data_IF_313065303960
#
_entry.id   IF_313065303960
#
_cell.length_a   1.000
_cell.length_b   1.000
_cell.length_c   1.000
_cell.angle_alpha   90.00
_cell.angle_beta   90.00
_cell.angle_gamma   90.00
#
_symmetry.space_group_name_H-M   'P 1'
#
loop_
_entity.id
_entity.type
_entity.pdbx_description
1 polymer ?
#
# COMPACT_ATOMS: atom_id res chain seq x y z
N UNK A 1 49.66 37.91 -35.63
CA UNK A 1 47.94 37.26 -35.93
C UNK A 1 47.26 38.13 -36.71
N UNK A 2 47.08 37.90 -37.94
CA UNK A 2 46.19 38.96 -38.93
C UNK A 2 44.87 39.11 -37.93
N UNK A 3 44.32 40.36 -37.89
CA UNK A 3 42.75 40.51 -36.81
C UNK A 3 41.78 39.33 -37.51
N UNK A 4 41.73 38.69 -38.99
CA UNK A 4 41.29 37.81 -38.78
C UNK A 4 41.37 36.12 -38.80
N UNK A 5 42.29 35.93 -38.43
CA UNK A 5 42.54 34.91 -37.61
C UNK A 5 42.19 34.92 -36.11
N UNK A 6 42.00 36.29 -35.50
CA UNK A 6 41.68 36.07 -34.42
C UNK A 6 40.03 36.14 -34.00
N UNK A 7 39.62 36.56 -35.04
CA UNK A 7 38.19 36.66 -35.05
C UNK A 7 37.41 35.07 -35.73
N UNK A 8 38.30 34.12 -36.09
CA UNK A 8 38.15 32.95 -36.41
C UNK A 8 38.31 32.18 -35.36
N UNK A 9 39.45 32.48 -34.81
CA UNK A 9 39.24 31.71 -33.32
C UNK A 9 38.64 31.88 -32.04
N UNK A 10 38.11 33.07 -32.05
CA UNK A 10 37.41 33.64 -31.37
C UNK A 10 35.73 32.98 -31.51
N UNK A 11 35.25 32.87 -32.92
CA UNK A 11 34.11 32.42 -33.71
C UNK A 11 34.04 30.67 -33.40
N UNK A 12 35.47 29.87 -33.26
CA UNK A 12 35.73 28.77 -33.03
C UNK A 12 35.31 28.14 -31.21
N UNK A 13 35.83 29.40 -30.80
CA UNK A 13 35.56 28.97 -29.66
C UNK A 13 33.78 29.41 -28.60
N UNK A 14 33.80 30.41 -29.32
CA UNK A 14 32.22 30.59 -29.30
C UNK A 14 31.27 29.21 -29.46
N UNK A 15 31.62 28.78 -30.61
CA UNK A 15 30.54 27.88 -31.01
C UNK A 15 30.96 26.36 -30.44
N UNK A 16 32.04 26.45 -29.81
CA UNK A 16 32.12 25.09 -28.67
C UNK A 16 31.50 25.45 -27.17
N UNK A 17 31.64 27.19 -26.54
CA UNK A 17 31.63 27.16 -25.65
C UNK A 17 29.98 27.21 -25.28
N UNK A 18 29.75 27.93 -26.20
CA UNK A 18 27.54 27.97 -26.04
C UNK A 18 26.98 26.87 -26.08
N UNK A 19 26.82 25.79 -26.67
CA UNK A 19 26.33 24.61 -26.94
C UNK A 19 26.61 23.59 -25.45
N UNK A 20 27.70 23.83 -24.90
CA UNK A 20 28.51 23.40 -23.43
C UNK A 20 27.63 24.12 -22.30
N UNK A 21 27.65 25.28 -22.21
CA UNK A 21 26.85 25.97 -21.47
C UNK A 21 25.33 25.92 -21.52
N UNK A 22 24.67 26.01 -22.84
CA UNK A 22 23.54 25.68 -22.85
C UNK A 22 23.09 24.09 -22.18
N UNK A 23 24.15 23.01 -22.85
CA UNK A 23 23.74 21.79 -22.40
C UNK A 23 24.04 21.75 -20.87
N UNK A 24 25.46 22.39 -19.90
CA UNK A 24 24.88 22.25 -18.57
C UNK A 24 23.79 23.52 -17.60
N UNK A 25 23.59 24.21 -18.74
CA UNK A 25 22.01 24.84 -18.11
C UNK A 25 20.70 23.93 -17.45
N UNK A 26 20.75 23.36 -19.17
CA UNK A 26 19.55 23.02 -19.46
C UNK A 26 19.68 21.63 -18.50
N UNK A 27 20.51 20.67 -18.73
CA UNK A 27 21.11 19.79 -18.00
C UNK A 27 21.07 20.06 -16.48
N UNK A 28 21.58 21.24 -15.21
CA UNK A 28 21.65 21.83 -14.37
C UNK A 28 19.80 22.02 -13.45
N UNK A 29 18.93 22.82 -15.24
CA UNK A 29 17.44 23.06 -14.74
C UNK A 29 16.68 22.05 -14.70
N UNK A 30 16.81 21.25 -15.32
CA UNK A 30 15.72 20.28 -15.86
C UNK A 30 16.86 18.72 -15.20
N UNK A 31 17.84 18.57 -14.78
CA UNK A 31 18.36 17.41 -13.67
C UNK A 31 17.68 17.63 -12.90
N UNK A 32 16.64 16.22 -12.81
CA UNK A 32 15.93 15.73 -11.63
C UNK A 32 17.07 15.18 -11.32
N UNK A 33 17.44 15.06 -9.77
CA UNK A 33 18.46 14.77 -9.15
C UNK A 33 17.53 13.39 -9.16
N UNK A 34 17.69 11.87 -9.54
CA UNK A 34 16.82 10.70 -8.87
C UNK A 34 17.62 10.59 -8.16
N UNK A 35 17.07 10.99 -7.03
CA UNK A 35 17.62 10.45 -5.59
C UNK A 35 16.97 9.19 -4.94
N UNK A 36 17.86 8.59 -5.14
CA UNK A 36 17.48 7.05 -4.35
C UNK A 36 17.32 7.38 -3.46
N UNK A 37 17.31 8.74 -2.60
CA UNK A 37 17.02 8.99 -1.18
C UNK A 37 15.39 9.26 -0.98
N UNK A 38 14.66 9.51 -1.61
CA UNK A 38 13.05 9.87 -1.23
C UNK A 38 12.16 8.25 -0.94
N UNK A 39 12.83 6.84 -1.04
CA UNK A 39 11.91 5.72 -0.28
C UNK A 39 11.67 6.43 0.67
N UNK A 40 12.91 6.21 1.73
CA UNK A 40 12.76 6.55 3.26
C UNK A 40 12.33 7.79 3.59
N UNK A 41 12.40 8.47 3.26
CA UNK A 41 11.46 10.39 3.36
C UNK A 41 10.11 10.11 3.27
N UNK A 42 9.67 9.29 1.93
CA UNK A 42 8.30 8.92 2.08
C UNK A 42 7.55 8.45 2.57
N UNK A 43 8.54 7.18 3.38
CA UNK A 43 7.72 6.26 4.13
C UNK A 43 7.56 7.16 5.62
N UNK A 44 8.55 7.40 5.98
CA UNK A 44 8.79 8.44 7.25
C UNK A 44 7.52 9.75 7.39
N UNK A 45 7.42 10.02 5.92
CA UNK A 45 6.16 11.37 6.17
C UNK A 45 4.88 10.17 6.01
N UNK A 46 5.13 9.31 5.59
CA UNK A 46 3.33 8.39 5.38
C UNK A 46 3.31 7.89 7.54
N UNK A 47 4.33 8.17 7.93
CA UNK A 47 4.51 8.33 9.30
C UNK A 47 3.66 8.83 10.14
N UNK A 48 3.67 10.44 9.82
CA UNK A 48 4.07 11.93 10.45
C UNK A 48 2.70 11.85 11.01
N UNK A 49 2.38 12.81 12.02
CA UNK A 49 0.89 12.81 12.68
C UNK A 49 -0.08 13.72 12.34
N UNK A 50 -1.38 13.90 12.59
CA UNK A 50 -1.92 14.64 11.33
C UNK A 50 -1.46 16.06 11.23
N UNK A 51 -1.98 16.72 12.40
CA UNK A 51 -1.17 17.90 12.73
C UNK A 51 -0.16 18.40 11.94
N UNK A 52 0.64 17.74 11.88
CA UNK A 52 2.36 18.17 11.10
C UNK A 52 2.04 18.50 10.03
N UNK A 53 2.12 19.48 9.51
CA UNK A 53 2.42 20.15 8.18
C UNK A 53 3.68 18.99 6.96
N UNK A 54 3.18 18.23 6.30
CA UNK A 54 3.70 17.25 5.81
C UNK A 54 3.95 17.79 4.44
N UNK A 55 5.68 17.67 3.77
CA UNK A 55 6.11 17.61 2.45
C UNK A 55 5.08 17.53 1.44
N UNK A 56 4.57 18.57 0.05
CA UNK A 56 3.98 18.03 -0.83
C UNK A 56 2.47 16.99 -0.62
N UNK A 57 1.83 17.30 0.77
CA UNK A 57 0.76 16.60 1.26
C UNK A 57 -0.65 17.76 2.07
N UNK A 58 -1.99 17.42 1.93
CA UNK A 58 -2.76 18.33 2.14
C UNK A 58 -3.39 17.36 3.47
N UNK A 59 -3.52 18.05 4.66
CA UNK A 59 -4.13 17.33 5.27
C UNK A 59 -5.81 17.69 5.60
N UNK A 60 -6.51 17.10 5.08
CA UNK A 60 -8.06 16.98 5.37
C UNK A 60 -8.85 16.70 6.07
N UNK A 61 -9.16 17.67 7.34
CA UNK A 61 -9.49 17.62 8.34
C UNK A 61 -11.08 16.80 8.79
N UNK A 62 -11.98 15.84 9.44
CA UNK A 62 -12.80 15.08 9.15
C UNK A 62 -13.58 15.52 10.73
N UNK A 63 -14.77 16.59 10.67
CA UNK A 63 -15.72 16.65 11.83
C UNK A 63 -16.01 15.44 12.57
N UNK A 64 -16.32 14.32 11.93
CA UNK A 64 -16.79 13.48 12.44
C UNK A 64 -15.97 12.03 12.99
N UNK A 65 -15.68 11.00 13.57
CA UNK A 65 -14.69 10.13 13.85
C UNK A 65 -15.18 9.09 13.33
N UNK A 66 -14.65 8.02 12.45
CA UNK A 66 -15.36 6.92 11.67
C UNK A 66 -14.75 5.59 11.98
N UNK A 67 -14.91 4.45 11.75
CA UNK A 67 -14.06 3.39 12.06
C UNK A 67 -14.38 2.50 10.84
N UNK A 68 -15.04 3.11 10.03
CA UNK A 68 -14.88 2.06 8.93
C UNK A 68 -14.74 3.23 7.46
N UNK A 69 -13.88 2.62 6.76
CA UNK A 69 -13.59 3.30 5.43
C UNK A 69 -13.88 2.49 4.15
N UNK A 70 -14.64 3.48 3.09
CA UNK A 70 -15.49 2.91 2.06
C UNK A 70 -14.74 3.36 0.86
N UNK A 71 -14.46 2.56 -0.22
CA UNK A 71 -14.04 2.72 -1.33
C UNK A 71 -14.70 2.22 -2.28
N UNK A 72 -16.08 2.89 -2.81
CA UNK A 72 -17.25 2.11 -3.43
C UNK A 72 -16.54 1.90 -5.13
N UNK A 73 -15.97 2.91 -5.58
CA UNK A 73 -15.31 2.81 -6.84
C UNK A 73 -13.54 2.99 -6.90
N UNK A 74 -12.51 2.38 -6.71
CA UNK A 74 -11.22 2.86 -6.82
C UNK A 74 -10.87 2.94 -8.24
N UNK A 75 -11.56 3.15 -9.08
CA UNK A 75 -11.27 3.12 -10.58
C UNK A 75 -10.14 2.83 -11.32
N UNK A 76 -9.33 1.62 -11.17
CA UNK A 76 -8.32 0.63 -11.24
C UNK A 76 -7.50 1.31 -10.72
N UNK A 77 -6.97 2.34 -10.00
CA UNK A 77 -6.27 2.47 -9.21
C UNK A 77 -5.27 1.62 -8.59
N UNK A 78 -3.80 1.71 -8.36
CA UNK A 78 -2.57 1.38 -7.43
C UNK A 78 -2.83 2.12 -6.07
N UNK A 79 -3.05 1.72 -5.09
CA UNK A 79 -3.41 2.34 -3.92
C UNK A 79 -2.46 1.91 -3.07
N UNK A 80 -2.03 3.53 -1.83
CA UNK A 80 -1.36 2.82 -0.95
C UNK A 80 -2.26 3.30 0.34
N UNK A 81 -3.09 2.21 1.38
CA UNK A 81 -3.31 3.29 2.57
C UNK A 81 -2.84 2.62 3.40
N UNK A 82 -3.01 3.51 4.22
CA UNK A 82 -2.14 3.71 5.55
C UNK A 82 -2.87 4.20 6.47
N UNK A 83 -3.66 3.23 7.58
CA UNK A 83 -4.17 3.58 9.13
C UNK A 83 -3.35 3.66 10.48
N UNK A 84 -4.22 5.13 10.25
CA UNK A 84 -2.97 5.57 11.13
C UNK A 84 -4.00 5.90 12.65
N UNK A 85 -3.92 5.32 13.86
CA UNK A 85 -3.95 5.76 15.24
C UNK A 85 -3.90 7.06 15.21
N UNK A 86 -5.10 7.93 15.81
CA UNK A 86 -4.57 9.17 15.93
C UNK A 86 -6.16 9.98 16.48
N UNK A 87 -6.40 10.33 17.36
CA UNK A 87 -7.37 11.38 18.20
C UNK A 87 -7.68 12.07 16.89
N UNK A 88 -7.27 12.34 16.46
CA UNK A 88 -7.77 13.50 14.87
C UNK A 88 -8.45 12.47 14.09
N UNK A 89 -9.39 12.98 13.48
CA UNK A 89 -10.31 12.41 12.53
C UNK A 89 -10.37 13.19 11.12
N UNK A 90 -9.28 12.00 10.03
CA UNK A 90 -9.03 13.22 8.73
C UNK A 90 -8.15 12.09 7.80
N UNK A 91 -8.11 12.69 6.80
CA UNK A 91 -7.19 12.16 5.73
C UNK A 91 -6.18 12.95 5.03
N UNK A 92 -4.68 12.40 4.90
CA UNK A 92 -3.69 13.15 4.26
C UNK A 92 -3.69 12.88 2.66
N UNK A 93 -3.49 13.31 1.59
CA UNK A 93 -3.08 12.95 0.42
C UNK A 93 -1.99 14.19 -0.03
N UNK A 94 -1.28 13.52 -1.36
CA UNK A 94 -0.46 14.31 -2.41
C UNK A 94 -1.47 16.04 -2.67
N UNK A 95 -1.02 17.11 -2.24
CA UNK A 95 -1.70 18.00 -2.62
C UNK A 95 -1.97 18.32 -4.18
N UNK A 96 -1.58 17.90 -5.20
CA UNK A 96 -1.64 17.86 -6.43
C UNK A 96 -3.52 17.04 -6.65
N UNK A 97 -3.71 15.75 -5.48
CA UNK A 97 -4.65 15.32 -6.01
C UNK A 97 -5.87 15.76 -5.48
N UNK A 98 -5.60 17.33 -4.47
CA UNK A 98 -6.72 17.64 -3.84
C UNK A 98 -8.50 17.78 -4.52
N UNK A 99 -7.80 17.99 -5.74
CA UNK A 99 -9.47 18.34 -6.65
C UNK A 99 -10.19 16.56 -6.88
N UNK A 100 -8.99 15.74 -7.32
CA UNK A 100 -8.99 14.44 -7.94
C UNK A 100 -10.29 13.22 -6.92
N UNK A 101 -10.15 13.85 -5.62
CA UNK A 101 -10.41 12.86 -4.34
C UNK A 101 -11.50 13.53 -3.72
N UNK A 102 -12.43 13.23 -3.64
CA UNK A 102 -13.84 13.72 -2.31
C UNK A 102 -13.61 12.59 -1.27
N UNK A 103 -13.60 13.33 0.04
CA UNK A 103 -13.75 12.91 1.17
C UNK A 103 -15.07 13.14 1.61
N UNK A 104 -16.06 12.38 2.69
CA UNK A 104 -17.29 12.43 3.28
C UNK A 104 -17.33 11.02 4.10
N UNK A 105 -18.27 11.72 5.11
CA UNK A 105 -18.75 10.71 6.69
C UNK A 105 -19.94 10.61 6.20
N UNK A 106 -20.29 9.07 5.77
CA UNK A 106 -21.95 9.44 4.91
C UNK A 106 -23.06 9.26 6.73
N UNK A 107 -24.14 9.46 6.59
CA UNK A 107 -25.07 9.04 7.41
C UNK A 107 -24.92 7.73 8.04
N UNK A 108 -24.16 6.86 7.77
CA UNK A 108 -23.71 6.07 8.79
C UNK A 108 -22.60 5.54 9.16
N UNK A 109 -21.87 6.78 9.82
CA UNK A 109 -20.31 7.33 10.01
C UNK A 109 -19.54 6.34 9.39
N UNK A 110 -19.70 5.68 8.08
CA UNK A 110 -18.59 5.77 7.28
C UNK A 110 -17.59 6.47 6.71
N UNK A 111 -16.45 6.57 6.46
CA UNK A 111 -15.59 7.46 5.84
C UNK A 111 -16.05 6.94 4.16
N UNK A 112 -16.20 8.05 3.15
CA UNK A 112 -16.28 7.56 2.15
C UNK A 112 -15.18 8.66 1.04
N UNK A 113 -14.16 7.39 0.13
CA UNK A 113 -13.48 8.04 -0.31
C UNK A 113 -13.65 7.87 -1.95
N UNK A 114 -14.08 8.69 -2.56
CA UNK A 114 -14.83 8.90 -4.18
C UNK A 114 -13.52 9.80 -4.94
N UNK A 115 -13.31 8.66 -5.72
CA UNK A 115 -12.21 9.04 -6.98
C UNK A 115 -12.98 9.92 -8.26
N UNK A 116 -12.41 11.05 -8.88
CA UNK A 116 -13.33 11.91 -9.95
C UNK A 116 -12.71 10.89 -11.14
N UNK A 117 -13.78 11.06 -12.10
CA UNK A 117 -13.38 10.20 -13.87
C UNK A 117 -11.98 10.88 -14.26
N UNK A 118 -11.92 12.39 -13.33
CA UNK A 118 -11.17 13.65 -14.33
C UNK A 118 -9.78 13.37 -13.80
N UNK A 119 -9.37 12.01 -12.81
CA UNK A 119 -8.23 11.63 -12.25
C UNK A 119 -7.14 11.36 -13.28
N UNK A 120 -6.07 12.36 -13.25
CA UNK A 120 -4.84 12.23 -14.12
C UNK A 120 -4.16 10.69 -13.97
N UNK A 121 -4.21 9.89 -14.18
CA UNK A 121 -3.28 8.40 -14.36
C UNK A 121 -2.03 8.43 -14.69
N UNK A 122 -1.74 9.47 -15.25
CA UNK A 122 -0.14 9.96 -15.76
C UNK A 122 0.55 10.78 -15.17
N UNK A 123 -0.22 11.30 -13.72
CA UNK A 123 1.11 11.68 -13.16
C UNK A 123 2.04 11.43 -12.53
N UNK A 124 3.21 12.00 -12.02
CA UNK A 124 4.46 11.45 -11.61
C UNK A 124 4.60 10.57 -10.56
N UNK A 125 3.22 10.52 -9.84
CA UNK A 125 3.14 9.32 -8.91
C UNK A 125 3.48 8.52 -9.18
N UNK A 126 4.35 7.66 -8.33
CA UNK A 126 5.26 7.12 -8.48
C UNK A 126 4.36 5.41 -7.98
N UNK A 127 3.89 5.04 -9.11
CA UNK A 127 3.42 3.77 -9.14
C UNK A 127 1.65 3.58 -8.57
N UNK A 128 2.07 4.25 -7.01
CA UNK A 128 0.52 3.93 -6.47
C UNK A 128 0.19 5.73 -5.92
N UNK A 129 -1.31 5.79 -5.65
CA UNK A 129 -1.81 6.59 -5.15
C UNK A 129 -2.22 6.39 -3.36
N UNK A 130 -1.38 6.99 -2.62
CA UNK A 130 -1.08 7.49 -1.02
C UNK A 130 -2.11 8.19 -0.42
N UNK A 131 -3.04 7.21 0.29
CA UNK A 131 -3.73 7.69 1.34
C UNK A 131 -3.76 7.59 2.65
N UNK A 132 -3.49 8.07 3.23
CA UNK A 132 -3.03 8.44 5.02
C UNK A 132 -4.64 8.84 5.55
N UNK A 133 -4.79 7.82 6.30
CA UNK A 133 -6.26 7.65 6.82
C UNK A 133 -6.17 8.11 8.51
N UNK A 134 -6.68 8.98 9.15
CA UNK A 134 -6.97 9.02 10.63
C UNK A 134 -7.69 9.23 11.47
N UNK A 135 -7.68 8.20 12.27
CA UNK A 135 -8.84 8.12 13.00
C UNK A 135 -8.77 7.09 14.59
N UNK A 136 -9.06 7.42 15.88
CA UNK A 136 -8.80 7.05 16.85
C UNK A 136 -8.92 5.24 16.85
N UNK A 137 -10.30 4.76 15.63
CA UNK A 137 -9.74 3.16 15.73
C UNK A 137 -10.38 3.12 14.32
N UNK A 138 -9.99 2.11 13.78
CA UNK A 138 -10.42 1.56 12.04
C UNK A 138 -9.96 0.29 12.36
N UNK A 139 -11.65 -0.33 11.68
CA UNK A 139 -11.83 -2.09 12.48
C UNK A 139 -12.35 -2.50 10.60
N UNK A 140 -12.87 -1.98 10.18
CA UNK A 140 -13.08 -2.31 8.37
C UNK A 140 -12.84 -1.36 7.57
N UNK A 141 -12.44 -2.16 6.14
CA UNK A 141 -11.94 -1.55 5.00
C UNK A 141 -13.12 -2.26 4.17
N UNK A 142 -13.99 -1.33 3.21
CA UNK A 142 -14.31 -1.86 2.29
C UNK A 142 -14.11 -1.30 1.11
N UNK A 143 -13.41 -2.22 -0.24
CA UNK A 143 -13.14 -1.73 -1.48
C UNK A 143 -13.25 -2.35 -2.92
N UNK A 144 -13.55 -1.71 -3.58
CA UNK A 144 -13.56 -2.29 -5.15
C UNK A 144 -12.71 -1.85 -6.03
N UNK A 145 -12.59 -2.34 -7.17
CA UNK A 145 -12.12 -1.88 -8.49
C UNK A 145 -10.60 -1.48 -8.45
N UNK A 146 -9.99 -1.76 -7.30
CA UNK A 146 -8.31 -1.47 -7.47
C UNK A 146 -7.71 -2.20 -8.64
N UNK A 147 -6.55 -1.38 -8.39
CA UNK A 147 -5.56 -2.08 -9.51
C UNK A 147 -4.51 -3.22 -8.63
N UNK A 148 -4.27 -2.61 -7.43
CA UNK A 148 -3.54 -3.03 -6.28
C UNK A 148 -3.99 -2.21 -5.20
N UNK A 149 -3.71 -2.75 -4.03
CA UNK A 149 -3.72 -2.16 -2.64
C UNK A 149 -2.59 -2.86 -2.36
N UNK A 150 -2.02 -1.90 -1.15
CA UNK A 150 -0.88 -1.62 -0.36
C UNK A 150 -1.54 -1.37 0.91
N UNK A 151 -1.98 -1.99 1.83
CA UNK A 151 -2.51 -1.41 2.94
C UNK A 151 -1.61 -1.81 4.57
N UNK A 152 -1.40 -0.82 5.06
CA UNK A 152 -0.38 -0.70 6.37
C UNK A 152 -1.58 -0.41 7.92
N UNK A 153 -1.86 -1.26 8.72
CA UNK A 153 -2.79 -0.85 9.80
C UNK A 153 -2.18 -1.30 10.88
N UNK A 154 -2.39 -0.60 12.45
CA UNK A 154 -1.79 -1.48 13.51
C UNK A 154 -3.26 -1.19 14.27
N UNK A 155 -3.97 -2.37 14.63
CA UNK A 155 -5.53 -2.67 15.19
C UNK A 155 -5.35 -4.00 15.85
N UNK A 156 -6.22 -4.22 16.38
CA UNK A 156 -6.52 -5.47 17.16
C UNK A 156 -7.35 -6.30 16.49
N UNK A 157 -7.99 -5.75 15.64
CA UNK A 157 -9.33 -6.22 14.75
C UNK A 157 -9.48 -5.69 13.30
N UNK A 158 -9.50 -6.16 12.52
CA UNK A 158 -9.58 -5.55 10.99
C UNK A 158 -10.49 -6.68 10.08
N UNK A 159 -11.93 -5.98 9.30
CA UNK A 159 -12.82 -6.51 8.69
C UNK A 159 -12.32 -6.15 7.54
N UNK A 160 -11.95 -7.31 6.47
CA UNK A 160 -11.44 -6.09 4.89
C UNK A 160 -12.53 -7.17 4.40
N UNK A 161 -13.60 -5.82 3.11
CA UNK A 161 -14.14 -6.62 1.69
C UNK A 161 -13.28 -6.20 1.01
N UNK A 162 -12.61 -6.59 -0.06
CA UNK A 162 -12.20 -6.58 -1.18
C UNK A 162 -13.13 -7.08 -2.47
N UNK A 163 -13.58 -6.35 -3.45
CA UNK A 163 -14.10 -6.93 -4.61
C UNK A 163 -13.73 -6.35 -6.23
N UNK A 164 -13.74 -7.23 -7.35
CA UNK A 164 -13.17 -7.29 -8.22
C UNK A 164 -11.84 -6.25 -8.64
N UNK A 165 -10.70 -6.90 -7.41
CA UNK A 165 -9.56 -6.08 -7.27
C UNK A 165 -8.19 -6.67 -8.12
N UNK A 166 -7.65 -6.19 -8.20
CA UNK A 166 -6.10 -7.42 -8.68
C UNK A 166 -5.67 -7.77 -7.45
N UNK A 167 -4.89 -7.28 -6.77
CA UNK A 167 -4.25 -7.51 -5.53
C UNK A 167 -4.62 -6.82 -3.86
N UNK A 168 -4.85 -7.39 -2.82
CA UNK A 168 -4.23 -7.01 -1.56
C UNK A 168 -3.08 -7.53 -1.08
N UNK A 169 -2.37 -6.65 -0.63
CA UNK A 169 -0.80 -6.74 -0.05
C UNK A 169 -0.56 -6.00 1.38
N UNK A 170 0.13 -6.60 2.36
CA UNK A 170 0.02 -5.73 3.47
C UNK A 170 2.05 -4.81 3.23
N UNK A 171 1.71 -3.40 3.81
CA UNK A 171 3.04 -2.89 3.88
C UNK A 171 3.97 -3.38 4.58
N UNK A 172 5.10 -3.62 3.59
CA UNK A 172 6.27 -3.83 4.32
C UNK A 172 7.04 -3.11 5.27
N UNK A 173 7.29 -3.24 6.97
CA UNK A 173 7.99 -2.80 7.86
C UNK A 173 9.29 -1.88 7.60
N UNK A 174 9.55 -0.86 7.49
CA UNK A 174 10.61 -0.13 7.42
C UNK A 174 11.67 0.20 8.89
N UNK A 175 12.44 -0.39 8.85
CA UNK A 175 13.04 -0.65 9.90
C UNK A 175 14.50 0.21 9.84
N UNK A 176 14.97 0.48 11.16
CA UNK A 176 16.57 2.07 11.42
C UNK A 176 17.22 1.14 12.03
N UNK A 177 18.16 1.13 11.98
CA UNK A 177 19.46 0.48 13.26
C UNK A 177 20.28 1.68 13.44
N UNK A 178 21.51 1.33 14.40
CA UNK A 178 22.47 2.05 14.74
C UNK A 178 23.25 0.97 15.49
N UNK A 179 24.65 0.92 14.79
CA UNK A 179 25.05 -0.52 15.14
C UNK A 179 24.43 -1.70 15.48
N UNK A 180 23.91 -1.86 14.55
CA UNK A 180 23.02 -3.38 14.34
C UNK A 180 22.16 -3.59 15.34
N UNK A 181 21.49 -2.43 15.77
CA UNK A 181 20.74 -2.53 16.95
C UNK A 181 19.42 -1.67 16.25
N UNK A 182 18.11 -2.13 16.65
CA UNK A 182 17.03 -1.64 15.43
C UNK A 182 16.85 -0.63 16.74
N UNK A 183 16.70 1.00 16.35
CA UNK A 183 16.03 2.00 16.84
C UNK A 183 14.74 2.34 16.71
N UNK A 184 14.26 2.32 15.42
CA UNK A 184 13.06 2.58 14.91
C UNK A 184 12.17 1.94 13.95
N UNK A 185 11.08 1.72 14.13
CA UNK A 185 10.45 1.05 13.01
C UNK A 185 9.07 1.79 12.37
N UNK A 186 8.73 1.81 11.18
CA UNK A 186 8.21 2.49 10.67
C UNK A 186 7.05 1.80 9.95
N UNK A 187 5.79 2.65 8.93
CA UNK A 187 5.09 1.47 8.48
C UNK A 187 4.90 -0.17 8.58
N UNK A 188 4.95 -0.67 9.41
CA UNK A 188 4.66 -1.78 10.21
C UNK A 188 2.94 -2.25 10.18
N UNK A 189 2.58 -3.20 9.77
CA UNK A 189 1.37 -3.52 10.21
C UNK A 189 1.19 -4.49 10.96
N UNK A 190 0.14 -4.48 12.16
CA UNK A 190 0.00 -5.36 12.89
C UNK A 190 -1.46 -5.85 13.20
N UNK A 191 -1.79 -6.64 12.81
CA UNK A 191 -3.54 -7.11 13.16
C UNK A 191 -3.36 -8.21 13.78
N UNK A 192 -4.08 -8.02 14.76
CA UNK A 192 -4.06 -9.75 15.80
C UNK A 192 -5.47 -10.59 15.12
N UNK A 193 -6.23 -10.08 14.70
CA UNK A 193 -7.59 -10.90 13.99
C UNK A 193 -8.05 -10.12 12.99
N UNK A 194 -7.79 -10.52 11.60
CA UNK A 194 -7.53 -10.53 10.47
C UNK A 194 -9.41 -11.01 9.81
N UNK A 195 -10.54 -10.76 9.47
CA UNK A 195 -11.52 -11.36 7.96
C UNK A 195 -11.11 -10.55 7.17
N UNK A 196 -10.97 -11.01 5.99
CA UNK A 196 -10.72 -10.83 4.48
C UNK A 196 -11.75 -11.53 3.40
N UNK A 197 -12.79 -10.77 3.22
CA UNK A 197 -13.76 -11.36 1.99
C UNK A 197 -13.34 -11.00 0.80
N UNK A 198 -13.05 -11.79 -0.46
CA UNK A 198 -12.76 -11.59 -1.37
C UNK A 198 -13.65 -11.91 -2.00
N UNK A 199 -13.72 -10.78 -3.38
CA UNK A 199 -14.61 -11.62 -4.67
C UNK A 199 -14.26 -11.48 -6.06
N UNK A 200 -13.58 -12.37 -6.67
CA UNK A 200 -12.51 -11.53 -8.06
C UNK A 200 -11.58 -10.65 -7.68
N UNK A 201 -10.51 -11.19 -6.73
CA UNK A 201 -9.39 -10.42 -6.43
C UNK A 201 -8.52 -11.69 -5.66
N UNK A 202 -7.65 -11.14 -5.69
CA UNK A 202 -6.09 -12.10 -5.26
C UNK A 202 -5.65 -11.34 -3.64
N UNK A 203 -4.87 -11.72 -2.86
CA UNK A 203 -4.93 -11.79 -1.45
C UNK A 203 -3.40 -12.25 -1.05
N UNK A 204 -2.38 -11.79 -0.95
CA UNK A 204 -0.84 -11.88 -0.23
C UNK A 204 -0.85 -11.01 0.88
N UNK A 205 -0.45 -12.44 1.76
CA UNK A 205 0.28 -12.38 2.89
C UNK A 205 1.53 -12.76 3.29
N UNK A 206 2.44 -11.77 3.33
CA UNK A 206 3.85 -12.11 3.78
C UNK A 206 4.11 -12.15 5.07
N UNK A 207 4.41 -10.97 5.66
CA UNK A 207 5.20 -11.05 6.62
C UNK A 207 4.01 -10.59 8.10
N UNK A 208 3.20 -11.15 8.30
CA UNK A 208 2.04 -10.94 9.47
C UNK A 208 1.84 -12.38 10.25
N UNK A 209 2.17 -11.84 11.86
CA UNK A 209 1.51 -13.24 12.41
C UNK A 209 0.09 -12.59 12.60
N UNK A 210 -0.76 -13.88 13.14
CA UNK A 210 -2.41 -13.86 13.13
C UNK A 210 -2.42 -14.78 14.11
N UNK A 211 -3.56 -14.00 15.21
CA UNK A 211 -4.09 -14.70 16.48
C UNK A 211 -5.31 -15.79 15.63
N UNK A 212 -6.43 -14.52 14.81
CA UNK A 212 -7.22 -15.70 14.01
C UNK A 212 -7.21 -14.71 12.61
N UNK A 213 -7.12 -15.76 11.57
CA UNK A 213 -7.21 -15.18 10.46
C UNK A 213 -8.25 -15.90 9.93
N UNK A 214 -9.09 -15.01 9.48
CA UNK A 214 -10.16 -15.98 8.51
C UNK A 214 -10.35 -15.63 7.09
N UNK A 215 -10.23 -16.29 6.20
CA UNK A 215 -10.50 -15.85 4.81
C UNK A 215 -11.61 -16.38 3.92
N UNK A 216 -12.20 -15.61 3.31
CA UNK A 216 -14.08 -16.01 2.71
C UNK A 216 -13.06 -15.54 1.12
N UNK A 217 -12.76 -16.76 0.31
CA UNK A 217 -13.16 -16.24 -0.96
C UNK A 217 -13.79 -16.78 -2.12
N UNK A 218 -14.38 -16.13 -3.15
CA UNK A 218 -14.86 -16.22 -4.09
C UNK A 218 -14.95 -15.83 -5.21
N UNK A 219 -14.27 -17.01 -6.34
CA UNK A 219 -13.34 -16.85 -7.90
C UNK A 219 -12.00 -15.90 -7.54
N UNK A 220 -11.72 -16.40 -6.30
CA UNK A 220 -10.63 -15.49 -5.70
C UNK A 220 -9.23 -15.95 -5.49
N UNK A 221 -7.93 -15.64 -5.44
CA UNK A 221 -6.82 -16.40 -5.05
C UNK A 221 -6.20 -15.36 -3.55
N UNK A 222 -5.50 -16.53 -2.41
CA UNK A 222 -5.35 -16.43 -1.49
C UNK A 222 -3.89 -16.97 -0.86
N UNK A 223 -2.78 -16.04 -0.92
CA UNK A 223 -1.35 -16.96 -0.62
C UNK A 223 -1.27 -16.48 0.78
N UNK A 224 -0.86 -17.41 1.20
CA UNK A 224 -0.16 -16.90 2.91
C UNK A 224 0.93 -17.74 2.99
N UNK A 225 2.56 -16.69 2.65
CA UNK A 225 3.28 -17.25 2.23
C UNK A 225 4.45 -16.37 3.63
N UNK A 226 5.41 -17.25 4.44
CA UNK A 226 5.85 -17.05 5.05
C UNK A 226 7.62 -16.86 4.67
N UNK A 227 8.73 -15.89 5.21
CA UNK A 227 9.80 -15.76 5.05
C UNK A 227 10.79 -16.85 4.40
N UNK A 228 11.88 -17.10 3.63
CA UNK A 228 12.31 -18.07 3.01
C UNK A 228 13.29 -18.34 4.25
N UNK A 229 13.93 -17.52 4.84
CA UNK A 229 14.70 -17.83 6.29
C UNK A 229 14.28 -17.53 7.47
N UNK A 230 13.17 -17.27 7.67
CA UNK A 230 12.52 -16.77 9.01
C UNK A 230 11.42 -17.79 8.73
N UNK A 231 11.20 -18.62 10.44
CA UNK A 231 10.34 -19.58 10.46
C UNK A 231 8.98 -18.93 11.53
N UNK A 232 8.97 -17.36 11.64
CA UNK A 232 8.63 -16.64 12.70
C UNK A 232 7.80 -16.42 11.79
N UNK A 233 6.80 -16.69 10.97
CA UNK A 233 5.15 -16.40 10.74
C UNK A 233 4.29 -17.51 11.48
N UNK A 234 3.59 -17.30 11.95
CA UNK A 234 2.45 -17.98 12.84
C UNK A 234 1.18 -17.18 12.75
N UNK A 235 -0.18 -18.58 12.66
CA UNK A 235 -0.86 -18.16 12.57
C UNK A 235 -1.46 -19.06 13.60
N UNK A 236 -2.30 -18.55 14.88
CA UNK A 236 -3.01 -19.61 16.08
C UNK A 236 -3.86 -20.13 15.26
N UNK A 237 -5.12 -19.61 14.60
CA UNK A 237 -6.27 -19.74 14.00
C UNK A 237 -6.60 -19.89 12.72
N UNK A 238 -6.23 -20.28 11.52
CA UNK A 238 -6.42 -20.05 10.25
C UNK A 238 -8.39 -21.16 10.03
N UNK A 239 -9.18 -20.32 9.35
CA UNK A 239 -10.18 -20.78 9.26
C UNK A 239 -10.03 -20.13 7.53
N UNK A 240 -10.64 -21.17 6.05
CA UNK A 240 -10.86 -20.67 5.11
C UNK A 240 -12.96 -21.24 4.93
N UNK A 241 -12.76 -20.19 3.82
CA UNK A 241 -13.89 -20.74 3.33
C UNK A 241 -13.75 -20.10 1.78
N UNK A 242 -14.00 -21.34 0.96
CA UNK A 242 -14.00 -20.76 -0.33
C UNK A 242 -15.21 -21.39 -1.37
N UNK A 243 -15.63 -20.60 -2.31
CA UNK A 243 -16.76 -20.39 -3.49
C UNK A 243 -16.38 -19.89 -4.80
N UNK A 244 -16.63 -21.27 -5.57
CA UNK A 244 -16.61 -21.17 -6.73
C UNK A 244 -15.00 -21.64 -7.51
N UNK A 245 -14.39 -20.82 -8.56
CA UNK A 245 -13.07 -21.01 -8.74
C UNK A 245 -12.18 -20.21 -7.89
N UNK A 246 -11.74 -20.76 -6.44
CA UNK A 246 -10.58 -19.96 -5.57
C UNK A 246 -9.35 -21.33 -5.71
N UNK A 247 -8.47 -20.01 -5.47
CA UNK A 247 -6.84 -20.78 -5.25
C UNK A 247 -6.43 -20.19 -3.81
N UNK A 248 -6.05 -21.70 -3.01
CA UNK A 248 -5.62 -21.14 -1.63
C UNK A 248 -3.90 -21.34 -1.77
N UNK A 249 -2.88 -20.77 -1.77
CA UNK A 249 -1.86 -21.27 -1.09
C UNK A 249 -1.46 -21.14 0.35
N UNK A 250 -0.81 -21.80 0.99
CA UNK A 250 -0.23 -22.02 2.39
C UNK A 250 1.27 -22.57 2.27
N UNK A 251 2.44 -21.62 2.51
CA UNK A 251 3.70 -22.15 2.68
C UNK A 251 4.47 -21.54 3.66
N UNK A 252 5.54 -22.33 3.91
CA UNK A 252 6.63 -21.91 4.69
C UNK A 252 5.74 -21.26 6.10
N UNK A 253 4.37 -21.46 6.45
CA UNK A 253 4.16 -20.78 7.85
C UNK A 253 3.41 -21.91 8.70
N UNK A 254 3.78 -21.37 10.38
CA UNK A 254 3.65 -21.90 11.04
C UNK A 254 2.30 -21.84 11.62
N UNK A 255 1.13 -22.98 11.38
CA UNK A 255 -0.16 -23.36 11.88
C UNK A 255 -0.80 -23.94 12.90
N UNK A 256 -1.34 -23.55 14.11
CA UNK A 256 -1.22 -24.40 14.59
C UNK A 256 -3.23 -24.79 14.77
N UNK A 257 -4.00 -24.23 14.35
CA UNK A 257 -5.02 -24.89 13.84
C UNK A 257 -5.76 -24.18 12.62
N UNK A 258 -6.27 -25.09 11.92
CA UNK A 258 -6.82 -24.78 10.74
C UNK A 258 -8.00 -25.68 10.21
N UNK A 259 -9.13 -25.01 9.93
CA UNK A 259 -10.50 -25.51 9.89
C UNK A 259 -10.96 -24.61 8.40
N UNK A 260 -11.91 -25.27 7.54
CA UNK A 260 -12.38 -24.42 6.01
C UNK A 260 -13.45 -25.15 5.43
N UNK A 261 -14.06 -24.90 4.53
CA UNK A 261 -15.20 -25.43 3.84
C UNK A 261 -14.71 -25.25 2.32
N UNK A 262 -14.42 -26.05 1.65
CA UNK A 262 -13.99 -25.72 -0.28
C UNK A 262 -14.89 -25.93 -0.46
N UNK A 263 -14.80 -25.54 -1.33
CA UNK A 263 -15.92 -25.50 -2.43
C UNK A 263 -15.19 -26.54 -4.04
N UNK A 264 -15.62 -27.40 -4.77
CA UNK A 264 -15.33 -28.10 -5.56
C UNK A 264 -14.31 -27.96 -6.56
N UNK A 265 -14.69 -26.61 -7.04
CA UNK A 265 -13.46 -25.97 -8.08
C UNK A 265 -12.49 -25.82 -7.52
N UNK A 266 -12.12 -25.64 -6.01
CA UNK A 266 -11.27 -25.05 -5.37
C UNK A 266 -9.50 -25.67 -5.73
N UNK A 267 -8.77 -24.43 -5.51
CA UNK A 267 -7.22 -25.76 -6.24
C UNK A 267 -6.86 -25.30 -4.60
N UNK A 268 -6.13 -26.03 -4.32
CA UNK A 268 -5.32 -25.77 -2.68
C UNK A 268 -3.58 -26.26 -3.07
N UNK A 269 -2.85 -25.72 -2.61
CA UNK A 269 -1.54 -26.10 -2.31
C UNK A 269 -0.95 -25.67 -0.86
N UNK A 270 -0.86 -26.54 -0.09
CA UNK A 270 -0.41 -26.23 1.29
C UNK A 270 0.43 -27.58 1.57
N UNK A 271 0.73 -27.83 2.72
CA UNK A 271 1.35 -29.21 3.03
C UNK A 271 0.46 -29.89 3.39
N UNK A 272 0.73 -31.42 3.69
CA UNK A 272 -0.16 -32.14 3.70
C UNK A 272 -1.17 -32.24 5.53
N UNK A 273 0.09 -32.15 6.20
CA UNK A 273 -0.46 -31.84 7.59
C UNK A 273 -1.49 -30.82 7.54
N UNK A 274 -1.61 -29.90 6.76
CA UNK A 274 -2.30 -28.55 7.17
C UNK A 274 -3.84 -29.20 6.27
N UNK A 275 -3.56 -29.86 5.37
CA UNK A 275 -4.52 -30.74 4.05
C UNK A 275 -5.64 -31.56 5.26
N UNK A 276 -4.69 -32.32 6.29
CA UNK A 276 -5.49 -33.41 6.95
C UNK A 276 -6.19 -32.73 7.92
N UNK A 277 -5.84 -32.01 8.77
CA UNK A 277 -6.66 -30.84 9.71
C UNK A 277 -8.02 -30.66 9.29
N UNK A 278 -8.01 -29.56 7.90
CA UNK A 278 -9.30 -29.39 7.48
C UNK A 278 -9.90 -30.20 7.36
N UNK A 279 -9.54 -31.48 6.40
CA UNK A 279 -10.39 -32.45 5.95
C UNK A 279 -11.04 -33.99 6.86
N UNK A 280 -10.43 -33.42 8.36
CA UNK A 280 -10.86 -34.11 9.66
C UNK A 280 -12.11 -33.36 10.02
N UNK A 281 -13.33 -34.09 9.60
CA UNK A 281 -14.29 -34.32 10.60
C UNK A 281 -14.57 -34.70 11.90
#
# INVERSE_FOLDING_TARGET
>A
MKTSNKLLIALAALLIIIPIIVMAVNVKMNYRTRTSDNFVEEQEINEEPFERMSKERISIPLKTPFSIVDIPDAKRIYLELHFIKSTQSGVKIPMDLKNDIAFAINKAGMLQINFSDKLNRSGNHRNSLVILVYSPHINKLNLNKAASTVLTAKTDSLDINVKNSGQLTFGSPVTFSTDGKITRVINQTEIKKLTINLDSTGFYSGNNNYKNLNIICKNSTANIEGAEEEENKSVENLTVKTFEKSEITINKVNINKISGSLSDETKVQMPVKYLKQMLKD
#
